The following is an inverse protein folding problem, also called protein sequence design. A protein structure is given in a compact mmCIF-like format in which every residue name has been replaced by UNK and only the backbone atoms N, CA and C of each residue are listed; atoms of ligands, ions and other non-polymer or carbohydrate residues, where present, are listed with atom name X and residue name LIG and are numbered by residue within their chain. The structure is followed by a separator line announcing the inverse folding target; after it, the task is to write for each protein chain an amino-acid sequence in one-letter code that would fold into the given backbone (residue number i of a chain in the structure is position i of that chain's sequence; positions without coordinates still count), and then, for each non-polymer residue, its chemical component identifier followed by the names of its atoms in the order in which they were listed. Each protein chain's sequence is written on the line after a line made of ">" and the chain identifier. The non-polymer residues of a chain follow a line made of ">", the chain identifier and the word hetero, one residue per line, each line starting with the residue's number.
data_IF_600264138614
#
_entry.id   IF_600264138614
#
_cell.length_a   1.000
_cell.length_b   1.000
_cell.length_c   1.000
_cell.angle_alpha   90.00
_cell.angle_beta   90.00
_cell.angle_gamma   90.00
#
_symmetry.space_group_name_H-M   'P 1'
#
loop_
_entity.id
_entity.type
_entity.pdbx_description
1 polymer ?
#
# COMPACT_ATOMS: atom_id res chain seq x y z
N UNK A 1 2.78 4.29 3.67
CA UNK A 1 2.33 2.70 4.40
C UNK A 1 1.64 3.09 5.23
N UNK A 2 2.05 3.76 6.51
CA UNK A 2 1.53 4.11 7.74
C UNK A 2 -0.37 4.84 7.02
N UNK A 3 -0.44 5.60 5.81
CA UNK A 3 -1.84 5.93 5.46
C UNK A 3 -2.91 4.82 5.62
N UNK A 4 -1.80 3.73 4.80
CA UNK A 4 -2.69 2.41 4.87
C UNK A 4 -2.85 1.47 6.13
N UNK A 5 -1.73 1.52 6.80
CA UNK A 5 -2.06 1.28 8.49
C UNK A 5 -3.12 1.43 9.05
N UNK A 6 -3.62 2.81 8.40
CA UNK A 6 -4.77 3.76 9.49
C UNK A 6 -5.99 3.32 8.44
N UNK A 7 -5.84 2.20 7.74
CA UNK A 7 -6.92 1.86 7.07
C UNK A 7 -7.97 2.85 5.85
N UNK A 8 -6.79 3.90 5.62
CA UNK A 8 -6.46 4.76 4.26
C UNK A 8 -6.20 4.36 3.09
N UNK A 9 -7.31 4.85 2.23
CA UNK A 9 -6.77 4.51 0.55
C UNK A 9 -5.93 5.75 -0.02
N UNK A 10 -5.25 5.24 -0.87
CA UNK A 10 -4.17 6.58 -0.82
C UNK A 10 -4.00 6.23 -2.66
N UNK A 11 -3.53 7.50 -3.70
CA UNK A 11 -3.21 7.64 -4.45
C UNK A 11 -1.86 8.01 -4.57
N UNK A 12 -1.07 7.65 -5.41
CA UNK A 12 0.46 7.42 -4.95
C UNK A 12 0.92 7.16 -6.64
N UNK A 13 2.11 7.77 -6.93
CA UNK A 13 2.86 7.61 -7.92
C UNK A 13 3.74 6.43 -7.97
N UNK A 14 3.83 5.69 -9.74
CA UNK A 14 4.19 4.74 -10.14
C UNK A 14 5.73 4.51 -10.18
N UNK A 15 6.83 5.19 -9.14
CA UNK A 15 7.85 5.40 -8.50
C UNK A 15 8.67 3.79 -7.79
N UNK A 16 10.03 3.30 -7.88
CA UNK A 16 10.42 2.13 -7.24
C UNK A 16 9.52 1.10 -6.71
N UNK A 17 9.46 0.80 -5.50
CA UNK A 17 8.69 -0.34 -5.32
C UNK A 17 6.93 -0.17 -4.57
N UNK A 18 7.01 0.84 -4.85
CA UNK A 18 5.12 1.42 -4.68
C UNK A 18 4.01 1.12 -5.53
N UNK A 19 4.33 0.39 -6.80
CA UNK A 19 3.43 -0.79 -7.27
C UNK A 19 3.63 -2.00 -7.02
N UNK A 20 4.18 -2.48 -6.08
CA UNK A 20 4.00 -3.40 -5.44
C UNK A 20 3.25 -3.57 -4.09
N UNK A 21 3.33 -2.10 -3.69
CA UNK A 21 2.40 -2.25 -2.42
C UNK A 21 0.66 -1.68 -2.78
N UNK A 22 0.48 -0.86 -3.82
CA UNK A 22 -0.57 -0.60 -4.35
C UNK A 22 -1.40 -1.08 -5.64
N UNK A 23 -2.81 -1.19 -5.20
CA UNK A 23 -3.16 -2.74 -5.77
C UNK A 23 -4.70 -1.57 -5.81
N UNK A 24 -6.05 -2.14 -6.16
CA UNK A 24 -7.39 -1.77 -6.66
C UNK A 24 -8.36 -1.82 -4.93
N UNK A 25 -7.61 -2.72 -4.29
CA UNK A 25 -8.10 -2.77 -3.19
C UNK A 25 -7.64 -1.40 -1.80
N UNK A 26 -6.32 -1.36 -2.49
CA UNK A 26 -6.18 0.18 -1.48
C UNK A 26 -5.53 1.43 -1.97
N UNK A 27 -5.44 1.45 -3.12
CA UNK A 27 -5.40 2.40 -3.55
C UNK A 27 -5.20 2.86 -5.25
N UNK A 28 -4.62 3.64 -5.85
CA UNK A 28 -4.83 4.27 -7.34
C UNK A 28 -3.29 4.49 -7.40
N UNK A 29 -2.78 4.50 -8.72
CA UNK A 29 -1.70 4.67 -9.05
C UNK A 29 -1.60 5.42 -10.26
N UNK A 30 -0.94 6.37 -10.17
CA UNK A 30 -0.77 7.12 -11.48
C UNK A 30 0.76 7.39 -11.57
N UNK A 31 0.82 8.49 -13.04
CA UNK A 31 2.31 7.80 -13.83
C UNK A 31 3.19 9.57 -13.10
N UNK A 32 4.23 9.45 -12.76
CA UNK A 32 4.78 11.04 -11.99
C UNK A 32 4.80 12.16 -12.87
N UNK A 33 4.56 13.01 -12.58
CA UNK A 33 4.24 14.55 -13.19
C UNK A 33 3.24 14.34 -13.82
N UNK A 34 2.47 13.73 -13.71
CA UNK A 34 1.03 13.69 -14.61
C UNK A 34 -0.45 13.94 -13.95
N UNK A 35 -0.59 15.50 -13.87
CA UNK A 35 -1.32 16.12 -13.00
C UNK A 35 -2.61 15.75 -13.27
N UNK A 36 -3.00 15.42 -14.88
CA UNK A 36 -4.14 15.14 -15.42
C UNK A 36 -4.56 13.74 -14.81
N UNK A 37 -3.76 12.94 -14.87
CA UNK A 37 -4.13 11.64 -13.89
C UNK A 37 -4.04 11.94 -12.32
N UNK A 38 -3.52 12.84 -11.71
CA UNK A 38 -4.09 12.80 -10.82
C UNK A 38 -5.04 13.79 -10.08
N UNK A 39 -5.62 14.48 -10.99
CA UNK A 39 -6.99 15.01 -10.84
C UNK A 39 -8.00 13.71 -10.96
N UNK A 40 -8.27 13.12 -12.13
CA UNK A 40 -8.88 12.13 -12.63
C UNK A 40 -9.01 10.65 -10.64
N UNK A 41 -7.70 10.77 -10.42
CA UNK A 41 -7.61 9.80 -9.68
C UNK A 41 -8.18 10.19 -7.95
N UNK A 42 -8.23 11.42 -7.48
CA UNK A 42 -9.07 12.53 -6.93
C UNK A 42 -10.12 11.83 -7.21
N UNK A 43 -10.76 12.57 -8.09
CA UNK A 43 -12.48 12.44 -8.48
C UNK A 43 -12.62 10.95 -8.41
N UNK A 44 -11.90 10.10 -9.10
CA UNK A 44 -12.14 8.79 -9.04
C UNK A 44 -12.63 8.13 -7.49
N UNK A 45 -11.40 8.53 -6.96
CA UNK A 45 -11.14 7.89 -4.87
C UNK A 45 -12.36 8.51 -4.74
N UNK A 46 -13.00 9.82 -4.88
CA UNK A 46 -13.52 10.73 -4.22
C UNK A 46 -15.48 10.14 -4.53
N UNK A 47 -15.51 9.62 -5.37
CA UNK A 47 -16.90 8.86 -5.47
C UNK A 47 -17.00 7.58 -5.56
N UNK A 48 -15.89 6.77 -5.24
CA UNK A 48 -15.67 5.62 -5.00
C UNK A 48 -15.49 5.04 -3.56
N UNK A 49 -15.46 6.32 -2.80
CA UNK A 49 -14.56 6.17 -1.57
C UNK A 49 -15.10 5.25 -0.30
N UNK A 50 -16.42 5.31 -0.51
CA UNK A 50 -17.56 4.28 0.00
C UNK A 50 -16.68 2.02 -0.16
N UNK A 51 -16.16 2.57 -1.46
CA UNK A 51 -15.63 0.67 -1.97
C UNK A 51 -14.64 0.15 -1.07
N UNK A 52 -13.76 1.33 -0.28
CA UNK A 52 -12.84 0.81 0.11
C UNK A 52 -12.93 0.46 1.66
N UNK A 53 -12.30 -1.58 2.01
CA UNK A 53 -12.98 -1.57 3.15
C UNK A 53 -11.37 -1.20 3.88
N UNK A 54 -11.84 -0.29 5.06
CA UNK A 54 -10.49 0.31 6.05
C UNK A 54 -10.13 -0.73 6.20
N UNK A 55 -10.54 -1.85 7.26
CA UNK A 55 -10.59 -2.92 8.23
C UNK A 55 -9.44 -3.47 7.13
N UNK A 56 -9.56 -3.84 6.16
CA UNK A 56 -8.77 -4.86 5.29
C UNK A 56 -7.62 -4.42 4.41
N UNK A 57 -7.80 -2.94 4.45
CA UNK A 57 -6.75 -1.79 3.79
C UNK A 57 -5.41 -1.97 5.46
N UNK A 58 -6.10 -1.80 6.03
CA UNK A 58 -5.05 -1.56 7.60
C UNK A 58 -4.68 -3.33 8.31
N UNK A 59 -5.93 -4.06 8.09
CA UNK A 59 -4.85 -5.46 8.18
C UNK A 59 -4.09 -5.75 7.38
N UNK A 60 -4.16 -5.82 6.42
CA UNK A 60 -3.56 -6.37 5.19
C UNK A 60 -1.83 -5.31 5.22
N UNK A 61 -1.82 -4.37 5.31
CA UNK A 61 -0.86 -3.52 5.60
C UNK A 61 -0.19 -3.86 6.85
N UNK A 62 -0.90 -4.07 7.79
CA UNK A 62 0.08 -4.26 9.25
C UNK A 62 0.95 -5.94 9.23
N UNK A 63 -0.06 -7.04 8.19
CA UNK A 63 0.52 -8.08 8.16
C UNK A 63 1.62 -7.82 7.31
N UNK A 64 1.82 -6.81 6.55
CA UNK A 64 2.84 -7.31 5.41
C UNK A 64 4.17 -6.39 5.45
N UNK A 65 3.91 -5.64 6.54
CA UNK A 65 4.77 -4.13 6.80
C UNK A 65 4.87 -3.79 8.38
N UNK A 66 4.48 -4.56 9.16
CA UNK A 66 4.85 -4.25 10.61
C UNK A 66 5.60 -4.72 11.09
N UNK A 67 6.47 -3.69 11.85
CA UNK A 67 7.96 -4.14 12.77
C UNK A 67 8.31 -5.85 13.02
N UNK A 68 6.86 -6.50 13.35
CA UNK A 68 7.20 -7.73 13.65
C UNK A 68 7.05 -8.94 12.90
N UNK A 69 6.53 -8.37 11.00
CA UNK A 69 6.57 -8.72 10.44
C UNK A 69 7.67 -9.46 9.45
N UNK A 70 8.43 -8.03 9.26
CA UNK A 70 9.99 -7.81 8.73
C UNK A 70 10.96 -8.38 9.74
N UNK A 71 10.61 -8.17 10.92
CA UNK A 71 11.86 -8.99 12.15
C UNK A 71 11.90 -10.06 11.66
N UNK A 72 10.37 -10.98 11.66
CA UNK A 72 10.08 -12.36 11.65
C UNK A 72 10.58 -12.64 9.95
N UNK A 73 10.92 -12.06 8.90
CA UNK A 73 11.09 -12.54 7.71
C UNK A 73 13.13 -11.82 7.51
N UNK A 74 13.32 -11.44 8.43
CA UNK A 74 14.86 -11.23 8.17
C UNK A 74 15.61 -12.05 9.28
N UNK A 75 14.57 -12.45 10.61
CA UNK A 75 15.25 -13.51 11.46
C UNK A 75 15.20 -14.84 10.54
N UNK A 76 14.04 -15.19 9.58
CA UNK A 76 13.81 -16.33 8.80
C UNK A 76 15.46 -16.33 8.28
N UNK A 77 15.50 -15.97 7.43
CA UNK A 77 16.69 -15.79 6.49
C UNK A 77 18.07 -15.68 7.28
N UNK A 78 17.96 -15.34 8.51
CA UNK A 78 19.28 -15.77 9.11
C UNK A 78 19.27 -16.88 9.38
N UNK A 79 18.17 -17.30 10.03
CA UNK A 79 18.04 -18.93 10.61
C UNK A 79 18.80 -19.80 9.32
N UNK A 80 18.31 -19.53 8.22
CA UNK A 80 18.43 -20.33 6.88
C UNK A 80 20.05 -20.62 6.13
N UNK A 81 20.83 -19.52 7.11
CA UNK A 81 22.06 -19.84 6.37
C UNK A 81 22.81 -20.06 7.46
N UNK A 82 22.73 -20.77 8.52
CA UNK A 82 23.34 -21.24 9.88
C UNK A 82 23.14 -22.73 9.95
N UNK A 83 22.84 -23.17 8.39
CA UNK A 83 22.81 -24.61 7.94
C UNK A 83 24.13 -25.28 7.20
#
# INVERSE_FOLDING_TARGET
>A
LEALCCGLPVIATRVGGIPEIINQQNGLLIEPGNETQLIQAIEKMMDHYSNYNRKTISENAVLKFSYASVGQQLYSLYQTRQG
#
